data_IF_771410710813
#
_entry.id   IF_771410710813
#
_cell.length_a   1.000
_cell.length_b   1.000
_cell.length_c   1.000
_cell.angle_alpha   90.00
_cell.angle_beta   90.00
_cell.angle_gamma   90.00
#
_symmetry.space_group_name_H-M   'P 1'
#
loop_
_entity.id
_entity.type
_entity.pdbx_description
1 polymer ?
#
# COMPACT_ATOMS: atom_id res chain seq x y z
N UNK A 1 2.89 15.36 1.96
CA UNK A 1 2.86 14.47 1.02
C UNK A 1 4.34 14.15 0.20
N UNK A 2 4.94 12.51 -0.06
CA UNK A 2 5.95 12.32 0.35
C UNK A 2 6.28 11.89 -1.46
N UNK A 3 7.39 12.31 -1.61
CA UNK A 3 7.96 11.89 -3.22
C UNK A 3 7.24 10.95 -3.87
N UNK A 4 7.15 9.46 -2.93
CA UNK A 4 7.08 8.34 -4.01
C UNK A 4 5.43 8.56 -4.26
N UNK A 5 5.24 9.01 -3.47
CA UNK A 5 2.80 9.23 -3.53
C UNK A 5 2.88 10.37 -4.73
N UNK A 6 3.65 11.23 -5.28
CA UNK A 6 3.30 12.63 -6.03
C UNK A 6 3.99 12.02 -6.91
N UNK A 7 4.99 10.96 -7.43
CA UNK A 7 5.72 9.97 -8.56
C UNK A 7 4.09 9.04 -8.65
N UNK A 8 3.89 8.69 -7.95
CA UNK A 8 2.63 7.75 -7.95
C UNK A 8 1.18 8.19 -8.93
N UNK A 9 0.99 9.03 -8.41
CA UNK A 9 0.16 10.47 -9.04
C UNK A 9 0.15 10.66 -9.92
N UNK A 10 1.50 11.21 -10.54
CA UNK A 10 1.95 11.63 -11.67
C UNK A 10 1.48 10.45 -12.82
N UNK A 11 2.19 9.01 -12.70
CA UNK A 11 2.17 7.69 -13.12
C UNK A 11 0.56 7.59 -13.43
N UNK A 12 0.03 7.53 -12.44
CA UNK A 12 -1.30 7.59 -12.78
C UNK A 12 -1.78 7.81 -14.08
N UNK A 13 -1.91 9.60 -13.55
CA UNK A 13 -2.49 10.59 -14.88
C UNK A 13 -1.83 10.30 -16.22
N UNK A 14 -0.19 10.13 -16.02
CA UNK A 14 0.23 9.36 -17.28
C UNK A 14 -0.22 8.09 -17.88
N UNK A 15 -0.92 7.17 -16.93
CA UNK A 15 -1.81 6.09 -17.67
C UNK A 15 -3.13 6.09 -17.59
N UNK A 16 -3.32 7.25 -17.74
CA UNK A 16 -4.74 7.68 -17.39
C UNK A 16 -5.35 7.00 -19.46
N UNK A 17 -6.08 6.33 -19.69
CA UNK A 17 -6.50 5.44 -20.80
C UNK A 17 -7.21 6.40 -21.75
N UNK A 18 -8.45 7.36 -20.60
CA UNK A 18 -9.59 8.27 -21.03
C UNK A 18 -9.12 9.22 -21.22
N UNK A 19 -7.58 9.70 -21.72
CA UNK A 19 -6.90 11.16 -22.04
C UNK A 19 -5.97 10.29 -23.04
N UNK A 20 -5.99 10.96 -24.06
CA UNK A 20 -5.33 10.96 -25.60
C UNK A 20 -3.96 11.23 -25.12
N UNK A 21 -2.49 10.34 -25.98
CA UNK A 21 -1.42 9.74 -25.29
C UNK A 21 -0.66 11.56 -25.93
N UNK A 22 -0.98 12.14 -26.45
CA UNK A 22 -0.71 13.59 -26.42
C UNK A 22 -0.92 14.71 -25.19
N UNK A 23 -2.08 13.95 -24.56
CA UNK A 23 -2.14 15.16 -23.46
C UNK A 23 -1.74 14.45 -22.12
N UNK A 24 -1.38 13.06 -22.04
CA UNK A 24 -0.73 12.70 -20.59
C UNK A 24 0.68 12.95 -20.32
N UNK A 25 0.28 14.36 -19.60
CA UNK A 25 1.15 15.41 -19.06
C UNK A 25 0.52 15.80 -17.81
N UNK A 26 1.15 16.46 -16.73
CA UNK A 26 0.58 17.02 -15.92
C UNK A 26 1.49 17.87 -14.83
N UNK A 27 0.39 19.03 -14.15
CA UNK A 27 1.20 19.84 -13.66
C UNK A 27 1.20 19.78 -12.03
N UNK A 28 2.05 20.41 -10.79
CA UNK A 28 2.56 20.21 -10.06
C UNK A 28 1.19 20.17 -9.16
N UNK A 29 0.37 20.79 -9.46
CA UNK A 29 -0.71 21.27 -8.71
C UNK A 29 -1.64 20.08 -8.78
N UNK A 30 -1.82 19.34 -10.02
CA UNK A 30 -2.48 18.05 -10.53
C UNK A 30 -2.30 16.98 -9.40
N UNK A 31 -1.36 17.01 -9.29
CA UNK A 31 -0.80 15.44 -8.51
C UNK A 31 -0.67 15.92 -6.98
N UNK A 32 -0.93 17.15 -6.55
CA UNK A 32 -0.77 17.62 -4.93
C UNK A 32 0.77 18.17 -4.64
N UNK A 33 1.34 18.43 -5.45
CA UNK A 33 2.89 19.20 -5.22
C UNK A 33 3.02 20.25 -5.54
N UNK A 34 4.22 20.63 -4.61
CA UNK A 34 4.48 22.63 -4.26
C UNK A 34 5.27 22.57 -5.32
N UNK A 35 5.54 23.42 -5.84
CA UNK A 35 6.74 24.54 -6.97
C UNK A 35 8.15 23.50 -6.40
N UNK A 36 8.23 23.86 -5.10
CA UNK A 36 9.48 23.49 -4.46
C UNK A 36 9.82 21.68 -4.52
N UNK A 37 8.66 21.26 -4.38
CA UNK A 37 8.62 19.27 -4.85
C UNK A 37 8.59 19.56 -6.04
N UNK A 38 8.38 20.00 -7.25
CA UNK A 38 8.44 19.58 -8.57
C UNK A 38 10.35 20.30 -8.83
N UNK A 39 10.31 21.38 -8.33
CA UNK A 39 12.17 21.59 -8.68
C UNK A 39 12.76 20.46 -8.00
N UNK A 40 12.78 20.35 -6.53
CA UNK A 40 13.60 19.10 -6.35
C UNK A 40 13.07 18.09 -7.16
N UNK A 41 12.38 17.23 -7.12
CA UNK A 41 11.86 16.02 -8.06
C UNK A 41 12.85 16.49 -9.59
N UNK A 42 12.88 17.71 -10.60
CA UNK A 42 13.81 17.83 -11.60
C UNK A 42 14.90 18.02 -11.17
N UNK A 43 15.53 18.31 -9.97
CA UNK A 43 16.70 18.21 -9.66
C UNK A 43 17.45 16.80 -9.78
N UNK A 44 16.80 15.95 -9.12
CA UNK A 44 16.84 14.51 -8.65
C UNK A 44 16.94 14.06 -10.10
N UNK A 45 16.43 14.55 -10.78
CA UNK A 45 16.03 13.48 -12.59
C UNK A 45 14.84 12.79 -12.61
N UNK A 46 13.80 12.69 -11.93
CA UNK A 46 12.74 11.66 -11.62
C UNK A 46 11.39 12.13 -12.87
N UNK A 47 11.50 13.76 -12.99
CA UNK A 47 10.22 14.37 -13.57
C UNK A 47 11.72 15.31 -14.91
N UNK A 48 11.17 15.62 -16.08
CA UNK A 48 11.35 16.61 -16.87
C UNK A 48 10.03 17.75 -17.87
N UNK A 49 10.53 18.19 -18.04
CA UNK A 49 9.13 19.45 -18.59
C UNK A 49 9.01 19.13 -20.08
N UNK A 50 8.07 19.01 -20.50
CA UNK A 50 7.51 18.19 -21.35
C UNK A 50 6.95 19.28 -22.24
N UNK A 51 6.67 20.68 -21.79
CA UNK A 51 5.69 21.82 -22.33
C UNK A 51 5.71 22.66 -21.27
N UNK A 52 6.63 24.13 -22.01
CA UNK A 52 6.06 25.42 -21.26
C UNK A 52 5.38 26.66 -21.92
N UNK A 53 4.71 26.71 -21.54
CA UNK A 53 4.13 28.52 -21.79
C UNK A 53 4.05 29.23 -20.52
N UNK A 54 3.61 30.20 -20.95
CA UNK A 54 4.32 31.68 -20.06
C UNK A 54 3.75 31.58 -19.12
N UNK A 55 2.18 30.87 -18.66
CA UNK A 55 1.46 30.88 -17.14
C UNK A 55 2.01 28.98 -16.75
N UNK A 56 1.89 27.92 -17.54
CA UNK A 56 1.71 26.59 -17.61
C UNK A 56 3.15 26.05 -17.92
N UNK A 57 3.01 25.20 -16.54
CA UNK A 57 4.39 24.29 -16.85
C UNK A 57 4.04 22.94 -16.85
N UNK A 58 4.21 21.84 -17.98
CA UNK A 58 3.63 20.16 -18.36
C UNK A 58 4.99 19.31 -17.73
N UNK A 59 4.63 18.50 -16.87
CA UNK A 59 5.74 17.72 -16.85
C UNK A 59 5.45 16.35 -17.07
N UNK A 60 6.61 15.45 -17.11
CA UNK A 60 6.19 14.08 -17.17
C UNK A 60 7.41 13.10 -16.66
N UNK A 61 7.29 12.18 -16.15
CA UNK A 61 8.39 11.10 -15.61
C UNK A 61 9.13 10.72 -16.73
N UNK A 62 10.86 11.23 -15.94
CA UNK A 62 11.54 10.00 -16.84
C UNK A 62 11.77 8.66 -16.22
N UNK A 63 12.75 8.02 -16.91
CA UNK A 63 12.67 6.30 -16.62
C UNK A 63 12.88 6.15 -15.60
N UNK A 64 13.70 7.27 -15.02
CA UNK A 64 14.31 7.12 -13.00
C UNK A 64 13.13 7.16 -12.45
N UNK A 65 12.28 8.11 -12.74
CA UNK A 65 10.95 8.63 -12.19
C UNK A 65 10.25 7.16 -12.16
N UNK A 66 10.09 6.61 -13.78
CA UNK A 66 9.47 5.36 -13.70
C UNK A 66 9.70 4.48 -12.71
N UNK A 67 11.39 4.00 -12.79
CA UNK A 67 11.46 2.91 -12.53
C UNK A 67 11.11 2.83 -10.73
N UNK A 68 11.34 3.95 -10.13
CA UNK A 68 11.12 4.24 -8.66
C UNK A 68 9.79 3.45 -8.04
N UNK A 69 8.76 4.36 -8.98
CA UNK A 69 7.68 4.03 -8.66
C UNK A 69 7.24 2.57 -8.57
N UNK A 70 7.52 1.95 -10.12
CA UNK A 70 8.19 0.22 -9.79
C UNK A 70 8.64 -0.34 -8.70
N UNK A 71 10.07 -0.23 -8.80
CA UNK A 71 10.37 -1.02 -7.41
C UNK A 71 9.67 -0.77 -6.20
N UNK A 72 9.02 0.10 -5.51
CA UNK A 72 8.22 0.53 -4.70
C UNK A 72 6.42 -0.20 -4.96
N UNK A 73 6.52 -0.39 -5.79
CA UNK A 73 5.45 -1.40 -6.27
C UNK A 73 5.50 -2.69 -6.31
N UNK A 74 6.76 -3.12 -6.27
CA UNK A 74 7.28 -4.26 -6.80
C UNK A 74 7.61 -4.77 -5.32
N UNK A 75 8.14 -3.91 -4.41
CA UNK A 75 8.64 -4.13 -3.04
C UNK A 75 6.93 -4.50 -2.02
N UNK A 76 6.17 -3.27 -2.33
CA UNK A 76 4.84 -3.90 -1.83
C UNK A 76 4.46 -5.36 -2.59
N UNK A 77 4.65 -5.80 -3.67
CA UNK A 77 4.41 -7.28 -4.19
C UNK A 77 4.93 -7.91 -3.04
N UNK A 78 6.01 -7.62 -3.26
CA UNK A 78 6.81 -9.19 -2.43
C UNK A 78 6.64 -8.96 -1.14
N UNK A 79 6.03 -8.00 -0.68
CA UNK A 79 5.21 -8.09 1.17
C UNK A 79 3.77 -8.35 0.48
N UNK A 80 3.54 -8.77 -0.27
CA UNK A 80 2.32 -9.71 -0.35
C UNK A 80 2.26 -10.48 -0.28
N UNK A 81 1.44 -10.98 0.84
CA UNK A 81 1.00 -12.40 1.69
C UNK A 81 0.07 -12.78 0.77
N UNK A 82 0.08 -13.94 0.38
CA UNK A 82 -0.81 -14.74 -1.06
C UNK A 82 -2.11 -15.24 0.18
N UNK A 83 -2.84 -15.55 -0.29
CA UNK A 83 -4.17 -16.54 0.16
C UNK A 83 -3.37 -18.05 0.93
N UNK A 84 -3.08 -18.47 -0.26
CA UNK A 84 -2.46 -19.65 0.21
C UNK A 84 -1.65 -19.55 0.95
N UNK A 85 -0.62 -18.46 1.50
CA UNK A 85 0.21 -18.70 2.50
C UNK A 85 -0.53 -18.88 3.69
N UNK A 86 -1.54 -17.76 4.11
CA UNK A 86 -2.63 -17.60 4.75
C UNK A 86 -3.26 -19.01 5.45
N UNK A 87 -3.18 -19.52 4.81
CA UNK A 87 -4.52 -20.94 4.68
C UNK A 87 -3.50 -21.80 4.96
N UNK A 88 -2.17 -22.17 4.39
CA UNK A 88 -1.26 -23.02 5.25
C UNK A 88 -0.89 -22.74 6.62
N UNK A 89 -0.63 -21.46 6.77
CA UNK A 89 -0.31 -20.66 8.10
C UNK A 89 -1.54 -21.57 9.32
N UNK A 90 -2.91 -21.69 8.96
CA UNK A 90 -4.01 -21.86 9.40
C UNK A 90 -4.45 -23.58 9.31
N UNK A 91 -3.61 -24.35 8.78
CA UNK A 91 -4.03 -25.79 8.41
C UNK A 91 -4.15 -26.52 9.96
N UNK A 92 -3.60 -26.00 11.22
CA UNK A 92 -3.98 -26.81 12.20
C UNK A 92 -5.43 -26.02 13.07
N UNK A 93 -5.77 -25.29 12.56
CA UNK A 93 -7.14 -25.24 12.80
C UNK A 93 -8.35 -25.66 12.22
N UNK A 94 -9.00 -26.66 12.81
CA UNK A 94 -9.64 -27.99 11.84
C UNK A 94 -11.27 -27.00 11.86
N UNK A 95 -11.84 -26.90 10.75
CA UNK A 95 -13.12 -26.38 10.88
C UNK A 95 -12.84 -24.58 10.26
N UNK A 96 -13.98 -24.27 10.04
CA UNK A 96 -14.05 -22.91 9.97
C UNK A 96 -13.80 -22.48 8.48
N UNK A 97 -13.60 -23.05 7.78
CA UNK A 97 -12.98 -22.95 6.24
C UNK A 97 -13.34 -21.71 5.63
N UNK A 98 -14.90 -21.15 6.14
CA UNK A 98 -15.49 -20.24 5.36
C UNK A 98 -14.81 -18.97 5.78
N UNK A 99 -14.56 -19.02 6.95
CA UNK A 99 -14.21 -17.63 8.27
C UNK A 99 -12.25 -17.93 7.52
N UNK A 100 -11.91 -18.62 7.51
CA UNK A 100 -10.11 -18.81 7.30
C UNK A 100 -10.25 -18.29 5.79
N UNK A 101 -11.21 -18.63 5.14
CA UNK A 101 -10.92 -18.15 3.48
C UNK A 101 -11.25 -16.84 3.37
N UNK A 102 -12.12 -16.08 4.37
CA UNK A 102 -12.72 -14.72 4.29
C UNK A 102 -11.35 -13.79 5.09
N UNK A 103 -10.53 -14.35 5.91
CA UNK A 103 -9.50 -13.61 6.62
C UNK A 103 -8.41 -13.73 5.44
N UNK A 104 -8.29 -14.85 4.86
CA UNK A 104 -7.33 -14.67 4.00
C UNK A 104 -7.00 -14.05 2.73
N UNK A 105 -8.27 -13.96 2.49
CA UNK A 105 -9.03 -12.84 0.99
C UNK A 105 -9.02 -11.64 1.40
N UNK A 106 -9.45 -11.03 2.93
CA UNK A 106 -9.22 -9.50 3.18
C UNK A 106 -8.15 -9.30 3.61
N UNK A 107 -7.12 -10.06 4.06
CA UNK A 107 -5.32 -9.76 4.61
C UNK A 107 -4.78 -9.53 3.00
N UNK A 108 -5.08 -10.86 2.40
CA UNK A 108 -4.14 -10.13 0.51
C UNK A 108 -4.91 -9.01 -0.12
N UNK A 109 -6.08 -8.83 0.16
CA UNK A 109 -6.58 -7.50 -0.24
C UNK A 109 -6.21 -6.59 -0.15
N UNK A 110 -4.95 -5.90 1.40
CA UNK A 110 -4.58 -5.14 1.71
C UNK A 110 -5.61 -4.13 1.98
N UNK A 111 -7.19 -4.11 1.74
CA UNK A 111 -8.10 -3.40 2.29
C UNK A 111 -7.85 -2.93 3.97
N UNK A 112 -8.23 -1.96 4.75
CA UNK A 112 -8.46 -1.55 5.93
C UNK A 112 -9.90 -2.25 6.44
N UNK A 113 -9.63 -3.44 6.70
CA UNK A 113 -11.03 -4.64 7.25
C UNK A 113 -10.77 -5.06 8.83
N UNK A 114 -11.86 -4.68 9.38
CA UNK A 114 -11.45 -4.68 10.92
C UNK A 114 -12.65 -6.09 11.25
N UNK A 115 -11.86 -7.15 11.85
CA UNK A 115 -12.80 -8.13 12.32
C UNK A 115 -12.92 -8.11 13.68
N UNK A 116 -14.01 -8.73 13.93
CA UNK A 116 -14.32 -9.46 15.32
C UNK A 116 -14.62 -10.65 15.29
N UNK A 117 -13.64 -11.62 16.10
CA UNK A 117 -13.89 -12.96 16.44
C UNK A 117 -14.66 -13.09 17.89
N UNK A 118 -15.93 -13.34 17.53
CA UNK A 118 -16.76 -13.98 18.89
C UNK A 118 -17.31 -15.28 18.57
N UNK A 119 -16.94 -16.08 20.18
CA UNK A 119 -17.61 -17.32 20.10
C UNK A 119 -17.59 -17.76 21.66
N UNK A 120 -17.40 -19.13 21.84
CA UNK A 120 -17.49 -19.89 23.07
C UNK A 120 -15.75 -19.66 23.63
N UNK A 121 -15.38 -20.53 24.80
CA UNK A 121 -14.16 -20.40 25.00
C UNK A 121 -13.37 -21.55 24.31
N UNK A 122 -11.88 -21.63 23.77
CA UNK A 122 -11.58 -22.98 23.30
C UNK A 122 -12.06 -23.11 21.76
N UNK A 123 -12.42 -22.12 21.12
CA UNK A 123 -12.40 -21.94 19.50
C UNK A 123 -11.82 -21.87 18.96
N UNK A 124 -10.34 -22.23 19.36
CA UNK A 124 -8.92 -21.92 18.35
C UNK A 124 -8.77 -20.31 18.04
N UNK A 125 -9.56 -19.34 18.18
CA UNK A 125 -9.64 -17.88 18.33
C UNK A 125 -8.37 -17.54 18.01
N UNK A 126 -7.42 -17.78 19.37
CA UNK A 126 -6.20 -16.84 19.90
C UNK A 126 -5.42 -18.23 18.45
N UNK A 127 -5.56 -19.11 18.21
CA UNK A 127 -4.77 -20.04 17.17
C UNK A 127 -4.65 -19.54 16.03
N UNK A 128 -5.98 -18.75 15.54
CA UNK A 128 -5.87 -18.47 13.85
C UNK A 128 -4.98 -16.60 14.33
N UNK A 129 -5.44 -16.26 15.36
CA UNK A 129 -4.28 -14.65 15.32
C UNK A 129 -3.40 -15.02 15.26
N UNK A 130 -2.53 -15.60 16.22
CA UNK A 130 -1.30 -16.06 16.06
C UNK A 130 -0.49 -17.09 14.77
N UNK A 131 -1.23 -17.76 14.04
CA UNK A 131 -1.25 -18.25 12.82
C UNK A 131 -1.11 -17.17 11.98
N UNK A 132 -1.88 -16.21 11.41
CA UNK A 132 -2.19 -14.99 10.93
C UNK A 132 -0.60 -14.28 11.45
N UNK A 133 -0.52 -14.08 12.40
CA UNK A 133 0.81 -13.14 12.37
C UNK A 133 2.12 -13.73 12.48
N UNK A 134 1.96 -14.48 12.07
CA UNK A 134 3.32 -15.97 11.12
C UNK A 134 3.44 -15.51 10.05
N UNK A 135 2.28 -15.43 9.18
CA UNK A 135 2.33 -15.69 7.84
C UNK A 135 2.48 -13.73 7.18
N UNK A 136 1.95 -12.66 8.40
CA UNK A 136 1.99 -11.53 7.97
C UNK A 136 3.59 -11.38 8.20
N UNK A 137 3.92 -10.59 7.00
CA UNK A 137 5.25 -9.70 7.84
C UNK A 137 5.22 -8.48 8.15
N UNK A 138 5.92 -7.97 9.42
CA UNK A 138 5.93 -6.93 10.23
C UNK A 138 4.50 -6.73 10.95
N UNK A 139 4.10 -8.00 11.00
CA UNK A 139 2.59 -8.05 11.95
C UNK A 139 3.07 -8.18 13.58
N UNK A 140 2.17 -7.74 14.33
CA UNK A 140 2.70 -7.75 16.08
C UNK A 140 1.40 -7.83 16.62
N UNK A 141 1.20 -8.75 17.45
CA UNK A 141 0.39 -9.44 18.33
C UNK A 141 0.23 -8.30 20.01
N UNK A 142 -0.79 -7.56 20.35
CA UNK A 142 -0.39 -7.45 21.60
C UNK A 142 -1.81 -7.57 22.69
N UNK A 143 -1.72 -7.66 23.57
CA UNK A 143 -3.06 -7.74 24.69
C UNK A 143 -3.67 -6.34 25.21
N UNK A 144 -4.94 -6.43 25.26
CA UNK A 144 -5.71 -5.59 25.48
C UNK A 144 -5.03 -4.85 27.38
N UNK A 145 -4.64 -5.77 28.28
CA UNK A 145 -3.61 -5.77 29.31
C UNK A 145 -2.50 -4.88 29.11
N UNK A 146 -1.83 -4.73 27.98
CA UNK A 146 -0.87 -4.17 28.29
C UNK A 146 -1.06 -2.37 27.13
N UNK A 147 -2.45 -2.69 26.41
CA UNK A 147 -2.81 -1.24 25.91
C UNK A 147 -3.42 -0.05 26.50
N UNK A 148 -3.29 1.01 26.65
CA UNK A 148 -3.89 1.75 27.25
C UNK A 148 -4.08 2.90 26.06
N UNK A 149 -5.22 3.92 26.69
CA UNK A 149 -5.72 5.29 25.78
C UNK A 149 -4.50 6.07 25.02
N UNK A 150 -2.89 6.16 25.63
CA UNK A 150 -2.19 6.75 25.51
C UNK A 150 -1.06 6.02 24.26
N UNK A 151 -1.68 4.59 24.27
CA UNK A 151 -0.51 4.01 23.17
C UNK A 151 -0.36 2.35 23.69
N UNK A 152 0.46 2.04 23.06
CA UNK A 152 0.82 0.73 23.31
C UNK A 152 2.15 0.41 24.30
N UNK A 153 2.43 -0.38 24.94
CA UNK A 153 3.45 -0.23 26.21
C UNK A 153 4.51 -1.08 25.85
N UNK A 154 4.41 -1.63 24.76
CA UNK A 154 5.21 -3.11 24.47
C UNK A 154 6.31 -2.70 23.04
N UNK A 155 6.35 -1.56 22.44
CA UNK A 155 7.01 -0.89 21.43
C UNK A 155 7.83 0.03 21.86
#
# INVERSE_FOLDING_TARGET
MTDIEILRRALDRENDTRRPPTMRHWEFHAVGATRADAKRLMDEGYIFISSRNGSITKYKLTEKGRSIVWAESMERQFEAVSVSDILEALELVVGYDDIKQTLAEAISSRRRINFMLEGPPACAKSVILEGIRRAVPNSYQAFGSRTSAAGLSEV
#
